data_IF_897552315583
#
_entry.id   IF_897552315583
#
_cell.length_a   1.000
_cell.length_b   1.000
_cell.length_c   1.000
_cell.angle_alpha   90.00
_cell.angle_beta   90.00
_cell.angle_gamma   90.00
#
_symmetry.space_group_name_H-M   'P 1'
#
loop_
_entity.id
_entity.type
_entity.pdbx_description
1 polymer ?
#
# COMPACT_ATOMS: atom_id res chain seq x y z
N UNK A 1 -15.25 5.72 -12.84
CA UNK A 1 -14.32 6.90 -11.87
C UNK A 1 -12.60 6.96 -12.83
N UNK A 2 -12.49 7.51 -13.15
CA UNK A 2 -11.02 7.70 -14.21
C UNK A 2 -10.39 7.20 -12.87
N UNK A 3 -9.51 5.83 -12.94
CA UNK A 3 -8.59 5.58 -11.86
C UNK A 3 -6.97 6.22 -12.93
N UNK A 4 -7.18 6.89 -13.54
CA UNK A 4 -6.01 7.82 -14.07
C UNK A 4 -5.91 9.01 -13.35
N UNK A 5 -6.53 9.47 -12.35
CA UNK A 5 -6.27 10.98 -11.94
C UNK A 5 -6.59 10.73 -10.97
N UNK A 6 -6.61 9.69 -9.88
CA UNK A 6 -6.58 9.47 -8.32
C UNK A 6 -5.22 8.73 -8.07
N UNK A 7 -3.89 10.46 -8.14
CA UNK A 7 -2.71 9.79 -7.44
C UNK A 7 -2.93 9.54 -5.51
N UNK A 8 -2.05 8.27 -5.77
CA UNK A 8 -1.65 8.38 -3.91
C UNK A 8 -0.87 9.43 -4.23
N UNK A 9 -0.90 10.01 -2.81
CA UNK A 9 -0.14 10.95 -2.37
C UNK A 9 0.32 10.83 -0.66
N UNK A 10 -0.35 9.89 0.02
CA UNK A 10 0.57 9.11 0.91
C UNK A 10 -0.17 7.37 1.36
N UNK A 11 1.19 6.76 1.82
CA UNK A 11 1.00 5.19 2.15
C UNK A 11 1.47 5.33 4.15
N UNK A 12 0.86 4.79 4.71
CA UNK A 12 0.85 4.91 5.94
C UNK A 12 0.56 3.39 6.56
N UNK A 13 1.06 2.72 8.02
CA UNK A 13 0.83 1.62 8.55
C UNK A 13 0.18 1.55 9.98
N UNK A 14 -0.90 1.41 10.45
CA UNK A 14 -1.66 1.65 11.51
C UNK A 14 -2.14 0.52 11.54
N UNK A 15 -2.43 0.02 13.16
CA UNK A 15 -3.13 -1.16 13.42
C UNK A 15 -3.57 -1.99 12.72
N UNK A 16 -2.11 -2.77 12.22
CA UNK A 16 -1.90 -3.80 11.58
C UNK A 16 -2.05 -4.07 10.16
N UNK A 17 -3.02 -2.57 9.46
CA UNK A 17 -2.80 -2.05 8.71
C UNK A 17 -1.91 -1.58 7.66
N UNK A 18 -1.67 -1.51 6.21
CA UNK A 18 -1.30 -0.34 5.38
C UNK A 18 -2.78 0.05 4.83
N UNK A 19 -2.41 1.14 4.47
CA UNK A 19 -3.43 2.27 4.44
C UNK A 19 -2.85 3.19 3.16
N UNK A 20 -3.55 3.76 1.96
CA UNK A 20 -3.23 4.64 1.06
C UNK A 20 -4.36 5.70 1.01
N UNK A 21 -4.02 6.87 0.63
CA UNK A 21 -4.65 8.07 0.07
C UNK A 21 -4.79 8.70 -0.56
N UNK A 22 -5.60 8.92 -1.63
CA UNK A 22 -5.42 9.84 -2.28
C UNK A 22 -5.30 11.51 -2.45
N UNK A 23 -5.25 11.91 -3.93
CA UNK A 23 -4.91 13.52 -4.03
C UNK A 23 -6.54 14.12 -3.77
N UNK A 24 -7.65 13.08 -4.07
CA UNK A 24 -9.26 13.66 -3.22
C UNK A 24 -9.37 13.43 -1.53
N UNK A 25 -8.56 12.73 -0.99
CA UNK A 25 -8.48 12.38 0.10
C UNK A 25 -9.74 11.23 0.74
N UNK A 26 -9.43 10.68 -0.25
CA UNK A 26 -10.09 9.01 0.01
C UNK A 26 -9.11 8.06 0.17
N UNK A 27 -9.44 7.56 1.43
CA UNK A 27 -8.69 6.05 2.40
C UNK A 27 -8.73 4.65 1.93
N UNK A 28 -8.24 4.01 1.53
CA UNK A 28 -8.55 2.42 1.67
C UNK A 28 -7.27 1.72 2.55
N UNK A 29 -7.32 0.86 2.66
CA UNK A 29 -7.17 -0.13 3.28
C UNK A 29 -6.41 -1.58 3.37
N UNK A 30 -5.86 -2.17 3.53
CA UNK A 30 -5.44 -3.72 3.57
C UNK A 30 -5.23 -4.49 5.01
N UNK A 31 -5.30 -5.71 5.71
CA UNK A 31 -4.78 -5.90 6.37
C UNK A 31 -3.42 -6.42 6.40
N UNK A 32 -2.52 -6.25 6.73
CA UNK A 32 -1.16 -6.93 6.94
C UNK A 32 -1.36 -8.16 7.04
N UNK A 33 -1.76 -8.74 7.33
CA UNK A 33 -2.17 -10.44 7.45
C UNK A 33 -2.49 -11.11 5.89
N UNK A 34 -2.66 -9.77 4.93
CA UNK A 34 -2.61 -10.47 3.43
C UNK A 34 -1.38 -10.57 3.18
N UNK A 35 -0.67 -10.46 3.28
CA UNK A 35 0.65 -9.96 3.10
C UNK A 35 1.52 -10.64 3.84
N UNK A 36 2.23 -11.96 3.92
CA UNK A 36 2.72 -12.51 4.97
C UNK A 36 4.44 -12.11 5.32
N UNK A 37 5.28 -11.62 4.34
CA UNK A 37 6.01 -11.25 4.03
C UNK A 37 6.10 -9.71 4.88
N UNK A 38 4.93 -8.80 4.57
CA UNK A 38 5.04 -7.06 4.93
C UNK A 38 4.64 -7.73 6.63
N UNK A 39 3.87 -8.59 7.38
CA UNK A 39 3.10 -8.63 8.42
C UNK A 39 4.44 -9.13 9.46
N UNK A 40 5.83 -10.04 8.79
CA UNK A 40 6.53 -10.07 9.77
C UNK A 40 7.58 -9.07 9.58
N UNK A 41 7.39 -8.07 8.51
CA UNK A 41 8.77 -6.95 8.51
C UNK A 41 8.87 -6.16 9.48
N UNK A 42 9.49 -5.91 9.99
CA UNK A 42 10.26 -4.82 11.18
C UNK A 42 9.64 -3.63 10.50
N UNK A 43 8.82 -2.11 11.57
CA UNK A 43 8.63 -1.47 11.33
C UNK A 43 9.41 -0.47 10.08
N UNK A 44 10.92 -0.17 10.24
CA UNK A 44 11.96 0.03 9.69
C UNK A 44 11.84 -0.57 8.43
N UNK A 45 11.55 -1.88 7.98
CA UNK A 45 11.90 -2.25 6.86
C UNK A 45 10.54 -2.28 6.16
N UNK A 46 8.97 -2.13 6.95
CA UNK A 46 7.39 -1.35 6.41
C UNK A 46 7.83 0.16 5.81
N UNK A 47 8.64 0.86 6.56
CA UNK A 47 8.84 2.68 5.87
C UNK A 47 9.89 2.26 4.73
N UNK A 48 10.67 1.50 4.59
CA UNK A 48 11.86 1.88 3.43
C UNK A 48 11.40 1.54 2.22
N UNK A 49 9.89 1.95 1.74
CA UNK A 49 9.28 1.52 0.69
C UNK A 49 9.80 2.46 -0.38
N UNK A 50 9.46 2.28 -1.37
CA UNK A 50 9.37 3.30 -2.62
C UNK A 50 8.28 3.53 -3.28
N UNK A 51 7.70 4.62 -3.91
CA UNK A 51 6.36 4.58 -4.58
C UNK A 51 6.57 5.22 -6.00
N UNK A 52 5.82 3.73 -7.04
CA UNK A 52 5.57 3.96 -8.56
C UNK A 52 4.80 4.69 -8.67
N UNK A 53 4.38 5.34 -10.08
CA UNK A 53 3.57 5.67 -10.55
C UNK A 53 1.88 4.81 -10.38
N UNK A 54 2.32 3.12 -9.98
CA UNK A 54 1.23 1.90 -10.26
C UNK A 54 1.13 1.31 -8.63
N UNK A 55 2.17 1.38 -7.53
CA UNK A 55 1.81 0.88 -6.46
C UNK A 55 3.19 1.09 -5.54
N UNK A 56 3.78 0.11 -4.83
CA UNK A 56 4.45 0.87 -3.67
C UNK A 56 5.32 -0.96 -3.65
N UNK A 57 6.71 -0.54 -3.55
CA UNK A 57 8.23 -1.65 -3.90
C UNK A 57 8.71 -1.53 -2.66
N UNK A 58 9.17 -2.67 -2.13
CA UNK A 58 9.98 -3.26 -0.92
C UNK A 58 11.17 -3.81 -1.15
N UNK A 59 12.14 -3.47 -1.61
CA UNK A 59 13.02 -4.11 -2.00
C UNK A 59 14.11 -4.88 -0.73
N UNK A 60 14.24 -4.39 0.23
CA UNK A 60 14.42 -5.73 1.45
C UNK A 60 13.66 -6.90 1.52
N UNK A 61 12.27 -7.12 0.98
CA UNK A 61 11.29 -7.62 0.80
C UNK A 61 11.43 -8.34 -0.44
N UNK A 62 11.78 -7.81 -1.28
CA UNK A 62 11.08 -8.36 -3.09
C UNK A 62 9.59 -8.92 -3.25
N UNK A 63 8.98 -7.13 -2.59
CA UNK A 63 7.83 -7.04 -2.06
C UNK A 63 6.99 -6.02 -2.97
N UNK A 64 5.96 -6.41 -3.49
CA UNK A 64 5.38 -5.01 -4.63
C UNK A 64 3.72 -5.38 -4.03
N UNK A 65 2.84 -4.21 -3.96
CA UNK A 65 1.98 -4.17 -4.10
C UNK A 65 1.10 -3.16 -4.60
N UNK A 66 0.03 -3.11 -5.84
CA UNK A 66 -0.75 -2.21 -6.73
C UNK A 66 -1.30 -1.47 -6.33
N UNK A 67 -1.26 -0.36 -6.74
CA UNK A 67 -2.67 0.67 -6.05
C UNK A 67 -4.01 0.14 -6.77
N UNK A 68 -4.18 -0.28 -7.97
CA UNK A 68 -5.39 -1.37 -8.46
C UNK A 68 -5.89 -1.76 -7.22
N UNK A 69 -5.22 -3.11 -6.11
CA UNK A 69 -5.54 -3.85 -5.70
C UNK A 69 -6.19 -3.32 -4.75
N UNK A 70 -5.70 -2.16 -4.02
CA UNK A 70 -6.62 -1.60 -2.77
C UNK A 70 -7.53 -1.29 -3.33
N UNK A 71 -8.51 -1.38 -4.12
CA UNK A 71 -9.74 -0.66 -4.90
C UNK A 71 -10.95 -1.75 -5.65
N UNK A 72 -10.04 -2.31 -6.09
CA UNK A 72 -10.51 -4.01 -7.03
C UNK A 72 -10.39 -5.19 -5.83
N UNK A 73 -9.74 -5.41 -4.94
CA UNK A 73 -9.06 -6.69 -4.82
C UNK A 73 -10.10 -6.40 -3.05
N UNK A 74 -10.73 -7.99 -2.66
CA UNK A 74 -10.94 -8.04 -1.22
C UNK A 74 -10.51 -9.61 -1.02
N UNK A 75 -9.97 -10.32 -0.16
CA UNK A 75 -9.89 -11.35 0.08
C UNK A 75 -11.02 -11.83 0.92
#
# INVERSE_FOLDING_TARGET
MNIMENKIVKVWFEDDKIFIQTNQGEKKSHPLSWFPKLQKASKEVLESFTLSPFGIHWEKLDEDLSFDGFFNFTK
#
